data_IF_912040670863
#
_entry.id   IF_912040670863
#
_cell.length_a   1.000
_cell.length_b   1.000
_cell.length_c   1.000
_cell.angle_alpha   90.00
_cell.angle_beta   90.00
_cell.angle_gamma   90.00
#
_symmetry.space_group_name_H-M   'P 1'
#
loop_
_entity.id
_entity.type
_entity.pdbx_description
1 polymer ?
#
# COMPACT_ATOMS: atom_id res chain seq x y z
N UNK A 1 9.10 -9.28 15.45
CA UNK A 1 9.96 -7.61 15.61
C UNK A 1 11.44 -7.93 14.29
N UNK A 2 11.43 -6.60 13.28
CA UNK A 2 12.23 -6.94 11.89
C UNK A 2 14.09 -6.42 12.71
N UNK A 3 14.77 -7.02 11.89
CA UNK A 3 15.94 -6.48 12.05
C UNK A 3 16.32 -4.57 11.94
N UNK A 4 16.81 -4.28 12.49
CA UNK A 4 17.09 -3.14 12.77
C UNK A 4 17.73 -2.70 11.24
N UNK A 5 18.82 -3.45 10.52
CA UNK A 5 19.47 -3.44 9.39
C UNK A 5 18.56 -3.78 8.28
N UNK A 6 16.84 -4.38 8.21
CA UNK A 6 15.62 -4.37 7.60
C UNK A 6 15.40 -3.17 7.14
N UNK A 7 14.82 -2.96 8.76
CA UNK A 7 13.95 -1.73 9.00
C UNK A 7 14.52 -0.44 8.35
N UNK A 8 15.91 -0.46 8.46
CA UNK A 8 16.24 0.86 7.94
C UNK A 8 16.41 0.57 5.89
N UNK A 9 16.63 -0.22 5.75
CA UNK A 9 16.32 -0.67 4.21
C UNK A 9 15.08 -0.54 3.71
N UNK A 10 14.38 -1.14 3.97
CA UNK A 10 12.53 -0.69 3.68
C UNK A 10 12.29 0.60 4.32
N UNK A 11 12.43 1.09 4.87
CA UNK A 11 12.71 2.82 5.43
C UNK A 11 12.41 3.71 3.85
N UNK A 12 13.52 3.13 3.15
CA UNK A 12 13.69 3.77 2.20
C UNK A 12 12.39 3.51 0.60
N UNK A 13 11.59 2.70 1.43
CA UNK A 13 10.11 2.58 0.74
C UNK A 13 9.17 2.83 1.13
N UNK A 14 9.40 4.06 2.21
CA UNK A 14 8.47 4.98 2.79
C UNK A 14 8.10 6.17 1.64
N UNK A 15 6.31 6.13 1.66
CA UNK A 15 6.27 7.09 0.10
C UNK A 15 6.03 8.35 0.58
N UNK A 16 6.92 9.07 -0.10
CA UNK A 16 6.31 10.52 -0.90
C UNK A 16 5.65 10.67 -1.93
N UNK A 17 4.39 10.22 -1.68
CA UNK A 17 3.34 10.26 -2.42
C UNK A 17 2.66 11.55 -2.46
N UNK A 18 3.03 12.10 -4.12
CA UNK A 18 2.23 13.52 -4.29
C UNK A 18 0.62 13.31 -4.58
N UNK A 19 -0.05 14.37 -3.74
CA UNK A 19 -1.42 13.86 -3.48
C UNK A 19 -1.92 13.96 -5.41
N UNK A 20 -2.78 13.61 -5.86
CA UNK A 20 -3.27 13.51 -6.75
C UNK A 20 -4.83 14.49 -6.63
N UNK A 21 -5.16 15.10 -8.28
CA UNK A 21 -6.52 16.53 -8.17
C UNK A 21 -7.46 16.24 -7.25
N UNK A 22 -8.63 16.71 -6.58
CA UNK A 22 -9.90 16.39 -5.95
C UNK A 22 -10.22 16.17 -6.80
N UNK A 23 -10.85 16.65 -8.12
CA UNK A 23 -11.24 16.60 -9.07
C UNK A 23 -11.39 15.26 -9.43
N UNK A 24 -10.22 14.52 -9.74
CA UNK A 24 -9.60 13.23 -9.92
C UNK A 24 -10.29 12.44 -8.82
N UNK A 25 -10.15 12.48 -7.59
CA UNK A 25 -10.77 11.81 -6.90
C UNK A 25 -12.00 11.47 -6.67
N UNK A 26 -13.51 12.54 -6.87
CA UNK A 26 -14.75 13.00 -7.31
C UNK A 26 -15.03 11.98 -8.47
N UNK A 27 -14.32 12.39 -9.44
CA UNK A 27 -14.76 11.11 -10.39
C UNK A 27 -14.61 9.65 -10.49
N UNK A 28 -13.11 9.53 -9.34
CA UNK A 28 -13.14 8.11 -8.83
C UNK A 28 -14.30 7.75 -8.12
N UNK A 29 -14.87 8.59 -7.33
CA UNK A 29 -15.78 7.89 -6.32
C UNK A 29 -17.26 8.22 -7.24
N UNK A 30 -17.73 8.87 -7.94
CA UNK A 30 -18.66 8.72 -8.48
C UNK A 30 -18.52 7.32 -9.61
N UNK A 31 -17.71 7.24 -10.29
CA UNK A 31 -17.31 5.90 -10.95
C UNK A 31 -17.75 4.55 -9.82
N UNK A 32 -16.89 4.74 -9.04
CA UNK A 32 -17.07 3.44 -8.18
C UNK A 32 -18.52 3.22 -6.94
N UNK A 33 -19.21 4.36 -6.99
CA UNK A 33 -20.46 4.13 -6.02
C UNK A 33 -21.73 3.80 -7.45
N UNK A 34 -21.79 4.49 -9.17
CA UNK A 34 -22.55 4.08 -9.64
C UNK A 34 -22.07 3.23 -10.58
N UNK A 35 -21.20 3.49 -11.38
CA UNK A 35 -20.83 2.66 -12.73
C UNK A 35 -20.28 0.90 -12.18
N UNK A 36 -19.53 0.78 -11.13
CA UNK A 36 -18.88 -0.20 -11.08
C UNK A 36 -19.77 -1.09 -9.88
N UNK A 37 -20.80 -0.92 -9.32
CA UNK A 37 -21.45 -1.67 -8.53
C UNK A 37 -22.17 -2.39 -8.81
N UNK A 38 -21.43 -3.87 -8.80
CA UNK A 38 -22.32 -5.34 -9.00
C UNK A 38 -23.58 -6.03 -8.92
N UNK A 39 -23.56 -5.31 -7.16
CA UNK A 39 -25.29 -5.56 -6.81
C UNK A 39 -26.21 -4.65 -6.25
N UNK A 40 -25.56 -3.56 -5.83
CA UNK A 40 -26.37 -2.30 -5.23
C UNK A 40 -25.62 -1.29 -5.73
N UNK A 41 -25.82 -0.23 -6.57
CA UNK A 41 -25.16 1.41 -6.65
C UNK A 41 -26.01 1.74 -5.63
N UNK A 42 -25.10 2.77 -4.91
CA UNK A 42 -25.69 4.18 -3.93
C UNK A 42 -26.45 5.00 -4.73
N UNK A 43 -27.44 5.46 -3.81
CA UNK A 43 -28.87 6.29 -4.50
C UNK A 43 -27.52 7.53 -5.02
N UNK A 44 -28.35 7.85 -6.09
CA UNK A 44 -27.58 9.28 -6.21
C UNK A 44 -27.25 10.32 -5.90
N UNK A 45 -28.60 10.56 -5.04
CA UNK A 45 -28.41 11.93 -4.39
C UNK A 45 -27.31 11.96 -2.88
N UNK A 46 -27.05 10.84 -2.70
CA UNK A 46 -26.02 10.45 -1.29
C UNK A 46 -24.61 10.84 -2.35
N UNK A 47 -24.37 10.26 -3.38
CA UNK A 47 -23.26 10.06 -4.01
C UNK A 47 -22.72 11.65 -4.40
N UNK A 48 -24.41 12.64 -4.79
CA UNK A 48 -23.93 13.55 -5.50
C UNK A 48 -24.08 14.28 -3.57
N UNK A 49 -24.48 14.36 -2.73
CA UNK A 49 -24.15 14.88 -1.25
C UNK A 49 -22.47 14.75 -1.12
N UNK A 50 -22.29 13.62 -1.42
CA UNK A 50 -21.12 13.21 -0.83
C UNK A 50 -19.35 13.84 -1.82
N UNK A 51 -19.82 13.68 -2.75
CA UNK A 51 -19.34 14.77 -3.73
C UNK A 51 -19.07 16.15 -3.51
N UNK A 52 -19.87 16.57 -3.13
CA UNK A 52 -20.45 18.10 -2.94
C UNK A 52 -19.56 18.52 -1.84
N UNK A 53 -19.47 17.44 -0.57
CA UNK A 53 -19.23 17.25 0.81
C UNK A 53 -17.37 17.38 1.05
N UNK A 54 -17.14 16.74 -0.18
CA UNK A 54 -15.56 16.69 -0.23
C UNK A 54 -14.33 17.64 -0.67
N UNK A 55 -13.39 17.80 0.74
CA UNK A 55 -12.71 18.66 1.10
C UNK A 55 -11.39 18.27 0.39
N UNK A 56 -10.47 19.58 0.49
CA UNK A 56 -8.82 18.74 -0.22
C UNK A 56 -8.76 17.58 0.89
N UNK A 57 -7.58 16.85 -0.22
CA UNK A 57 -6.71 16.17 0.50
C UNK A 57 -6.33 16.68 2.15
N UNK A 58 -6.64 15.51 3.05
CA UNK A 58 -6.41 15.93 4.60
C UNK A 58 -5.05 14.69 4.69
N UNK A 59 -4.87 13.83 3.70
CA UNK A 59 -3.61 12.82 4.29
C UNK A 59 -3.83 12.31 2.46
N UNK A 60 -2.57 11.82 2.62
CA UNK A 60 -2.09 10.94 1.19
C UNK A 60 -1.62 9.87 1.99
N UNK A 61 -1.88 8.36 1.74
CA UNK A 61 -1.61 7.34 2.25
C UNK A 61 -1.15 6.67 1.01
N UNK A 62 -0.13 5.78 1.16
CA UNK A 62 0.13 4.96 0.15
C UNK A 62 -0.51 4.24 -1.13
N UNK A 63 -1.81 3.46 -0.98
CA UNK A 63 -2.47 3.34 -1.67
C UNK A 63 -3.31 4.05 -2.20
N UNK A 64 -3.73 5.18 -1.64
CA UNK A 64 -4.72 6.40 -1.67
C UNK A 64 -4.51 7.69 -1.12
N UNK A 65 -5.85 8.66 -1.33
CA UNK A 65 -5.93 9.77 -0.51
C UNK A 65 -7.20 9.63 0.56
N UNK A 66 -6.83 10.26 1.58
CA UNK A 66 -8.04 10.53 2.26
C UNK A 66 -8.60 12.28 2.13
N UNK A 67 -10.16 12.15 2.14
CA UNK A 67 -10.68 12.99 2.37
C UNK A 67 -11.79 13.17 3.48
N UNK A 68 -12.07 14.37 3.67
CA UNK A 68 -12.87 14.36 4.86
C UNK A 68 -14.27 14.64 3.67
N UNK A 69 -15.62 14.28 4.46
CA UNK A 69 -16.84 14.83 3.50
C UNK A 69 -18.31 14.86 4.94
N UNK A 70 -19.13 15.72 4.76
CA UNK A 70 -20.36 15.46 5.05
C UNK A 70 -21.58 14.59 4.25
N UNK A 71 -21.82 13.38 5.37
CA UNK A 71 -22.81 13.16 4.19
C UNK A 71 -23.96 12.92 5.33
N UNK A 72 -25.57 13.02 4.04
CA UNK A 72 -26.78 13.33 5.15
C UNK A 72 -27.13 11.93 5.93
N UNK A 73 -27.16 12.61 7.14
CA UNK A 73 -27.60 11.22 8.30
C UNK A 73 -26.68 10.91 8.98
N UNK A 74 -25.31 10.87 8.21
CA UNK A 74 -24.41 10.23 9.27
C UNK A 74 -23.11 11.14 9.95
N UNK A 75 -23.40 12.08 8.90
CA UNK A 75 -22.32 13.92 9.70
C UNK A 75 -20.92 13.45 8.52
N UNK A 76 -20.00 14.13 9.74
CA UNK A 76 -18.52 13.70 9.49
C UNK A 76 -17.99 12.55 9.22
N UNK A 77 -17.48 11.83 7.63
CA UNK A 77 -17.00 11.19 6.78
C UNK A 77 -15.65 11.23 7.13
N UNK A 78 -14.93 9.79 6.98
CA UNK A 78 -13.34 10.20 6.29
C UNK A 78 -13.69 9.18 4.59
N UNK A 79 -13.42 9.48 3.63
CA UNK A 79 -13.84 8.96 2.21
C UNK A 79 -12.00 8.67 1.97
N UNK A 80 -11.52 7.51 2.05
CA UNK A 80 -10.59 7.19 1.31
C UNK A 80 -10.50 6.71 -0.25
N UNK A 81 -9.94 7.37 -1.39
CA UNK A 81 -9.99 6.88 -2.70
C UNK A 81 -9.20 6.30 -3.05
N UNK A 82 -8.71 5.45 -3.52
CA UNK A 82 -7.91 4.86 -4.13
C UNK A 82 -7.29 4.97 -5.26
N UNK A 83 -5.33 5.46 -5.23
CA UNK A 83 -4.78 5.90 -6.26
C UNK A 83 -5.25 5.35 -7.72
N UNK A 84 -5.33 6.25 -8.53
CA UNK A 84 -5.58 5.53 -9.76
C UNK A 84 -4.39 4.63 -10.48
N UNK A 85 -4.23 3.27 -10.99
CA UNK A 85 -3.37 2.43 -11.61
C UNK A 85 -2.68 1.77 -10.46
N UNK A 86 -3.18 1.93 -8.95
CA UNK A 86 -2.70 1.09 -8.10
C UNK A 86 -2.48 -0.22 -7.82
N UNK A 87 -3.87 -0.78 -8.39
CA UNK A 87 -4.12 -2.27 -8.47
C UNK A 87 -2.76 -2.90 -9.19
N UNK A 88 -2.86 -2.44 -10.28
CA UNK A 88 -1.51 -2.94 -11.52
C UNK A 88 -0.07 -2.84 -10.80
N UNK A 89 -0.08 -2.32 -10.34
CA UNK A 89 1.38 -1.52 -9.46
C UNK A 89 1.47 -2.65 -8.40
N UNK A 90 1.11 -2.81 -7.50
CA UNK A 90 0.92 -4.18 -6.62
C UNK A 90 0.97 -5.31 -6.76
N UNK A 91 0.10 -5.33 -8.05
CA UNK A 91 0.29 -6.89 -8.68
C UNK A 91 1.92 -7.28 -9.27
N UNK A 92 1.71 -6.04 -9.84
CA UNK A 92 3.57 -6.13 -10.53
C UNK A 92 4.71 -6.33 -9.58
N UNK A 93 4.34 -5.32 -8.15
CA UNK A 93 5.33 -5.11 -7.52
C UNK A 93 5.77 -6.75 -6.70
N UNK A 94 3.97 -7.07 -6.29
CA UNK A 94 4.00 -8.76 -5.52
C UNK A 94 4.78 -9.89 -6.36
N UNK A 95 4.45 -9.82 -7.77
CA UNK A 95 4.86 -10.70 -8.81
C UNK A 95 6.19 -10.55 -8.80
N UNK A 96 6.94 -9.37 -9.17
CA UNK A 96 8.57 -9.69 -8.21
C UNK A 96 8.96 -9.97 -7.74
N UNK A 97 8.09 -9.76 -6.22
CA UNK A 97 8.64 -10.32 -4.76
C UNK A 97 8.44 -11.97 -4.92
N UNK A 98 7.27 -12.59 -5.22
CA UNK A 98 7.21 -13.76 -5.87
C UNK A 98 8.67 -14.37 -6.58
N UNK A 99 9.37 -13.59 -7.26
CA UNK A 99 10.08 -14.21 -8.45
C UNK A 99 11.41 -14.38 -7.53
N UNK A 100 11.62 -12.84 -6.51
CA UNK A 100 12.73 -13.20 -5.96
C UNK A 100 12.62 -14.26 -5.35
N UNK A 101 11.74 -13.66 -3.94
CA UNK A 101 11.83 -15.29 -3.29
C UNK A 101 11.67 -16.76 -3.66
N UNK A 102 11.32 -17.41 -5.18
CA UNK A 102 11.77 -18.57 -5.37
C UNK A 102 12.86 -18.40 -5.61
N UNK A 103 13.83 -17.35 -6.55
CA UNK A 103 14.99 -17.19 -6.75
C UNK A 103 15.86 -17.60 -5.48
N UNK A 104 15.58 -17.11 -4.42
CA UNK A 104 16.36 -17.44 -3.24
C UNK A 104 16.16 -18.57 -2.81
N UNK A 105 15.20 -19.00 -2.24
CA UNK A 105 15.01 -20.35 -2.00
C UNK A 105 15.59 -21.29 -3.09
N UNK A 106 16.11 -21.13 -4.67
CA UNK A 106 16.85 -21.91 -5.69
C UNK A 106 18.30 -21.93 -5.07
N UNK A 107 18.83 -21.12 -3.99
CA UNK A 107 19.97 -21.06 -3.96
C UNK A 107 20.29 -21.98 -2.90
N UNK A 108 21.32 -22.94 -2.92
CA UNK A 108 21.64 -24.11 -1.85
C UNK A 108 22.37 -23.43 -0.92
N UNK A 109 22.02 -23.81 0.41
CA UNK A 109 22.53 -23.10 1.75
C UNK A 109 23.75 -23.01 1.73
N UNK A 110 25.02 -21.56 1.16
CA UNK A 110 26.25 -21.61 1.66
C UNK A 110 26.90 -22.02 2.91
N UNK A 111 27.38 -22.90 2.38
CA UNK A 111 28.43 -23.92 3.57
C UNK A 111 28.81 -22.46 4.68
N UNK A 112 28.83 -22.99 5.85
CA UNK A 112 29.40 -21.96 6.89
C UNK A 112 30.53 -22.62 7.20
N UNK A 113 31.47 -21.15 6.45
CA UNK A 113 33.30 -22.02 6.28
C UNK A 113 33.73 -21.51 8.48
N UNK A 114 33.47 -22.66 8.77
CA UNK A 114 33.43 -22.32 10.30
C UNK A 114 35.15 -22.53 9.91
N UNK A 115 35.83 -21.53 10.13
CA UNK A 115 37.53 -21.46 10.54
C UNK A 115 37.52 -20.51 11.07
N UNK A 116 37.63 -20.47 12.68
CA UNK A 116 38.05 -20.08 13.74
C UNK A 116 38.21 -20.87 15.42
N UNK A 117 39.55 -21.25 15.19
CA UNK A 117 40.36 -21.15 16.42
C UNK A 117 40.35 -23.03 17.00
N UNK A 118 41.57 -22.93 17.28
CA UNK A 118 41.89 -24.26 18.07
C UNK A 118 43.64 -24.84 17.76
N UNK A 119 44.41 -24.24 17.06
CA UNK A 119 46.03 -24.42 17.60
C UNK A 119 46.19 -24.71 19.23
N UNK A 120 46.45 -25.69 19.75
CA UNK A 120 46.78 -25.60 20.80
C UNK A 120 46.44 -27.25 21.31
N UNK A 121 47.75 -27.84 21.59
CA UNK A 121 48.17 -29.14 22.58
C UNK A 121 47.98 -30.27 23.58
N UNK A 122 48.64 -31.15 23.12
CA UNK A 122 48.56 -31.86 24.27
C UNK A 122 48.57 -33.61 24.13
N UNK A 123 49.94 -34.13 24.36
CA UNK A 123 50.32 -35.74 24.72
C UNK A 123 50.63 -36.56 23.43
N UNK A 124 51.57 -37.17 23.67
CA UNK A 124 52.26 -37.89 24.44
C UNK A 124 54.18 -37.92 24.14
#
# INVERSE_FOLDING_TARGET
VVPPSLADALSVLQDNMQPFSSELAKQIVISELTEKCEETCADPAIVEALVEGLSSPVAAASVGQVYKAVLPGYGNVAVKVQRPGIRGLVERDASMLRSLAAWVESIPAIPSNESTKGIGNGGT
#
